data_IF_436182557393
#
_entry.id   IF_436182557393
#
_cell.length_a   1.000
_cell.length_b   1.000
_cell.length_c   1.000
_cell.angle_alpha   90.00
_cell.angle_beta   90.00
_cell.angle_gamma   90.00
#
_symmetry.space_group_name_H-M   'P 1'
#
loop_
_entity.id
_entity.type
_entity.pdbx_description
1 polymer ?
#
# COMPACT_ATOMS: atom_id res chain seq x y z
N UNK A 1 4.74 -7.77 32.51
CA UNK A 1 5.36 -7.86 31.58
C UNK A 1 3.71 -7.86 30.20
N UNK A 2 3.73 -6.88 30.22
CA UNK A 2 2.51 -7.40 28.85
C UNK A 2 2.96 -8.22 27.75
N UNK A 3 1.82 -8.64 27.27
CA UNK A 3 2.44 -10.24 26.24
C UNK A 3 2.49 -9.23 24.72
N UNK A 4 3.27 -9.64 23.35
CA UNK A 4 3.78 -8.83 22.60
C UNK A 4 1.87 -9.05 21.53
N UNK A 5 0.91 -9.93 22.22
CA UNK A 5 -0.24 -10.20 21.51
C UNK A 5 -0.79 -9.04 21.75
N UNK A 6 -0.88 -7.98 23.25
CA UNK A 6 -1.56 -7.40 23.61
C UNK A 6 -3.52 -7.69 23.70
N UNK A 7 -3.48 -9.25 23.87
CA UNK A 7 -5.08 -9.67 23.54
C UNK A 7 -5.94 -9.25 24.51
N UNK A 8 -5.87 -8.77 25.80
CA UNK A 8 -6.80 -7.71 26.06
C UNK A 8 -7.00 -6.99 25.38
N UNK A 9 -6.62 -5.58 24.69
CA UNK A 9 -6.95 -4.86 23.90
C UNK A 9 -7.06 -5.26 22.27
N UNK A 10 -6.95 -6.58 22.07
CA UNK A 10 -7.62 -7.19 20.56
C UNK A 10 -8.63 -7.38 21.45
N UNK A 11 -9.32 -8.10 22.50
CA UNK A 11 -10.69 -8.67 22.52
C UNK A 11 -11.44 -6.82 22.70
N UNK A 12 -10.74 -6.08 23.13
CA UNK A 12 -11.85 -4.43 23.38
C UNK A 12 -12.00 -4.19 22.09
N UNK A 13 -10.57 -4.21 20.91
CA UNK A 13 -11.25 -3.86 19.76
C UNK A 13 -11.90 -4.46 18.59
N UNK A 14 -12.41 -5.53 18.97
CA UNK A 14 -13.30 -6.53 18.98
C UNK A 14 -14.74 -6.96 19.48
N UNK A 15 -14.84 -6.13 20.62
CA UNK A 15 -16.40 -6.13 21.20
C UNK A 15 -17.11 -5.47 20.52
N UNK A 16 -16.88 -4.88 18.92
CA UNK A 16 -17.91 -4.33 18.08
C UNK A 16 -18.38 -5.37 16.66
N UNK A 17 -17.71 -6.87 17.35
CA UNK A 17 -18.09 -8.18 16.68
C UNK A 17 -19.43 -8.48 17.33
N UNK A 18 -20.06 -9.49 16.38
CA UNK A 18 -20.82 -10.28 16.94
C UNK A 18 -20.86 -11.32 18.19
N UNK A 19 -19.44 -11.95 18.04
CA UNK A 19 -18.83 -13.00 18.49
C UNK A 19 -17.14 -12.68 19.09
N UNK A 20 -17.24 -11.62 19.88
CA UNK A 20 -15.36 -10.86 19.95
C UNK A 20 -14.76 -12.35 20.38
N UNK A 21 -15.02 -13.45 20.76
CA UNK A 21 -14.06 -14.49 21.34
C UNK A 21 -13.92 -15.30 20.04
N UNK A 22 -14.79 -15.91 19.19
CA UNK A 22 -14.80 -16.47 18.11
C UNK A 22 -14.10 -15.63 16.89
N UNK A 23 -13.66 -14.29 16.77
CA UNK A 23 -13.10 -13.42 16.30
C UNK A 23 -11.93 -13.86 16.49
N UNK A 24 -11.77 -13.83 17.86
CA UNK A 24 -10.43 -13.58 17.97
C UNK A 24 -9.55 -15.01 17.62
N UNK A 25 -10.30 -15.99 18.30
CA UNK A 25 -9.66 -17.54 17.58
C UNK A 25 -9.86 -17.82 16.46
N UNK A 26 -10.92 -17.23 15.41
CA UNK A 26 -10.74 -17.33 13.68
C UNK A 26 -9.18 -16.44 13.02
N UNK A 27 -8.50 -15.14 14.31
CA UNK A 27 -7.55 -14.85 13.80
C UNK A 27 -6.12 -15.77 14.20
N UNK A 28 -6.08 -16.56 15.21
CA UNK A 28 -5.64 -17.46 15.51
C UNK A 28 -5.35 -18.74 14.43
N UNK A 29 -6.42 -18.76 14.37
CA UNK A 29 -6.63 -20.39 13.14
C UNK A 29 -6.07 -20.14 11.80
N UNK A 30 -5.06 -20.73 11.40
CA UNK A 30 -4.76 -21.06 9.92
C UNK A 30 -5.40 -21.02 9.27
N UNK A 31 -4.77 -20.26 7.90
CA UNK A 31 -5.78 -20.02 6.88
C UNK A 31 -6.44 -21.14 5.70
N UNK A 32 -6.83 -21.25 5.18
CA UNK A 32 -7.56 -22.19 4.25
C UNK A 32 -5.96 -23.26 3.45
N UNK A 33 -5.40 -22.13 3.22
CA UNK A 33 -4.14 -23.31 2.76
C UNK A 33 -2.99 -23.27 3.79
N UNK A 34 -3.44 -23.59 4.68
CA UNK A 34 -2.27 -23.82 6.02
C UNK A 34 -0.71 -22.83 6.03
N UNK A 35 -1.45 -21.95 5.38
CA UNK A 35 -0.20 -20.37 5.86
C UNK A 35 -0.98 -19.68 7.17
N UNK A 36 0.56 -19.88 7.61
CA UNK A 36 0.13 -18.59 8.74
C UNK A 36 -0.02 -17.31 7.78
N UNK A 37 0.13 -16.65 7.00
CA UNK A 37 -0.24 -15.65 6.35
C UNK A 37 -1.27 -15.41 5.46
N UNK A 38 -2.10 -14.60 5.52
CA UNK A 38 -3.14 -13.87 4.96
C UNK A 38 -2.79 -14.34 3.26
N UNK A 39 -3.46 -14.69 2.47
CA UNK A 39 -3.94 -14.67 0.73
C UNK A 39 -4.26 -13.04 0.59
N UNK A 40 -3.76 -12.57 -0.54
CA UNK A 40 -4.48 -11.97 -1.41
C UNK A 40 -6.07 -11.90 -1.83
N UNK A 41 -6.70 -11.25 -1.14
CA UNK A 41 -8.29 -11.26 -1.56
C UNK A 41 -8.88 -10.92 -2.84
N UNK A 42 -9.72 -11.75 -3.25
CA UNK A 42 -9.62 -11.15 -4.96
C UNK A 42 -9.68 -10.08 -5.31
N UNK A 43 -8.86 -9.59 -5.88
CA UNK A 43 -8.10 -8.11 -6.70
C UNK A 43 -9.40 -7.47 -7.33
N UNK A 44 -9.78 -6.31 -6.94
CA UNK A 44 -11.62 -5.43 -7.63
C UNK A 44 -10.80 -5.68 -9.03
N UNK A 45 -11.41 -5.66 -9.86
CA UNK A 45 -11.16 -5.46 -11.66
C UNK A 45 -10.84 -3.68 -11.21
N UNK A 46 -9.94 -2.75 -12.13
CA UNK A 46 -10.10 -1.41 -12.06
C UNK A 46 -11.19 -1.15 -13.07
N UNK A 47 -11.68 -1.43 -14.07
CA UNK A 47 -13.01 -0.60 -14.50
C UNK A 47 -14.15 -1.13 -13.33
N UNK A 48 -14.42 -1.51 -12.39
CA UNK A 48 -15.23 -1.76 -11.24
C UNK A 48 -15.02 -0.43 -10.57
N UNK A 49 -13.66 -0.19 -9.98
CA UNK A 49 -13.40 0.50 -9.09
C UNK A 49 -13.63 1.92 -9.58
N UNK A 50 -13.38 1.87 -11.07
CA UNK A 50 -13.60 3.39 -11.73
C UNK A 50 -15.43 3.65 -12.16
N UNK A 51 -16.01 2.35 -12.22
CA UNK A 51 -17.65 2.34 -12.14
C UNK A 51 -18.13 2.94 -10.81
N UNK A 52 -17.52 2.29 -9.62
CA UNK A 52 -18.82 2.53 -8.37
C UNK A 52 -17.45 2.76 -7.67
N UNK A 53 -17.14 4.55 -7.87
CA UNK A 53 -16.22 4.95 -6.95
C UNK A 53 -16.28 4.84 -5.42
N UNK A 54 -17.46 4.54 -4.67
CA UNK A 54 -17.39 4.54 -3.29
C UNK A 54 -17.05 2.63 -2.83
N UNK A 55 -17.02 1.83 -3.68
CA UNK A 55 -16.62 0.13 -3.64
C UNK A 55 -15.38 0.10 -2.63
N UNK A 56 -14.46 0.95 -2.95
CA UNK A 56 -13.12 0.70 -2.57
C UNK A 56 -13.31 1.18 -0.81
N UNK A 57 -14.25 2.06 -1.05
CA UNK A 57 -14.27 2.61 0.93
C UNK A 57 -14.94 1.71 2.03
N UNK A 58 -16.39 1.29 0.44
CA UNK A 58 -17.00 0.08 1.08
C UNK A 58 -16.06 -1.06 1.42
N UNK A 59 -15.80 -1.57 0.71
CA UNK A 59 -14.69 -2.58 0.75
C UNK A 59 -13.82 -2.64 2.07
N UNK A 60 -12.98 -1.63 1.96
CA UNK A 60 -12.55 -0.98 3.25
C UNK A 60 -13.04 -1.12 4.65
N UNK A 61 -14.59 -0.87 4.60
CA UNK A 61 -15.30 -0.09 6.12
C UNK A 61 -15.87 -1.75 6.47
N UNK A 62 -16.45 -2.85 5.59
CA UNK A 62 -17.15 -4.05 5.65
C UNK A 62 -15.78 -5.14 6.19
N UNK A 63 -14.59 -4.78 5.81
CA UNK A 63 -13.14 -6.02 5.82
C UNK A 63 -12.81 -5.38 7.30
N UNK A 64 -13.57 -4.44 7.83
CA UNK A 64 -12.94 -4.07 9.33
C UNK A 64 -11.46 -3.45 9.05
N UNK A 65 -10.70 -3.00 8.17
CA UNK A 65 -9.42 -2.93 7.52
C UNK A 65 -8.79 -2.15 8.70
N UNK A 66 -9.41 -0.44 8.65
CA UNK A 66 -8.23 0.31 10.36
C UNK A 66 -8.30 -0.33 11.20
N UNK A 67 -9.57 -0.59 11.51
CA UNK A 67 -9.19 -1.73 12.90
C UNK A 67 -8.52 -2.65 13.36
N UNK A 68 -8.31 -3.51 12.44
CA UNK A 68 -7.71 -5.07 12.01
C UNK A 68 -6.27 -4.56 11.99
N UNK A 69 -6.17 -3.23 11.79
CA UNK A 69 -4.73 -2.61 11.57
C UNK A 69 -3.80 -2.45 12.78
N UNK A 70 -4.72 -2.06 13.56
CA UNK A 70 -4.34 -2.03 14.71
C UNK A 70 -4.47 -3.01 15.70
N UNK A 71 -4.64 -4.21 15.47
CA UNK A 71 -4.93 -5.49 15.80
C UNK A 71 -2.98 -6.59 15.91
N UNK A 72 -2.26 -6.35 16.64
CA UNK A 72 -1.26 -7.12 16.49
C UNK A 72 -1.44 -8.86 16.49
N UNK A 73 -1.92 -9.65 16.11
CA UNK A 73 -2.14 -10.81 15.55
C UNK A 73 -2.67 -10.43 14.33
N UNK A 74 -3.44 -10.10 14.16
CA UNK A 74 -3.51 -9.87 12.65
C UNK A 74 -2.86 -9.11 11.85
N UNK A 75 -1.91 -8.58 12.05
CA UNK A 75 -1.03 -7.59 11.51
C UNK A 75 0.25 -8.93 11.37
N UNK A 76 0.79 -9.57 12.40
CA UNK A 76 1.51 -10.55 12.31
C UNK A 76 1.55 -11.85 10.84
N UNK A 77 0.33 -11.60 10.53
CA UNK A 77 -0.58 -12.22 9.61
C UNK A 77 -0.42 -11.87 8.29
N UNK A 78 -0.81 -10.46 8.41
CA UNK A 78 -0.69 -9.57 7.30
C UNK A 78 0.52 -9.46 6.12
N UNK A 79 0.59 -9.29 5.20
CA UNK A 79 1.52 -9.38 4.00
C UNK A 79 1.70 -8.13 2.82
N UNK A 80 2.86 -7.57 2.99
CA UNK A 80 2.95 -6.44 2.20
C UNK A 80 2.28 -6.88 1.19
N UNK A 81 2.21 -7.57 -0.04
CA UNK A 81 1.14 -7.72 -1.45
C UNK A 81 0.08 -7.18 -0.95
N UNK A 82 -0.36 -7.86 0.08
CA UNK A 82 -1.98 -7.56 0.55
C UNK A 82 -2.03 -5.85 0.74
N UNK A 83 -1.39 -5.48 1.17
CA UNK A 83 -0.92 -3.79 1.47
C UNK A 83 -0.93 -2.98 -0.01
N UNK A 84 -0.25 -3.51 -0.74
CA UNK A 84 0.10 -3.06 -1.87
C UNK A 84 -1.61 -2.96 -2.80
N UNK A 85 -1.99 -4.08 -3.08
CA UNK A 85 -3.25 -4.30 -3.41
C UNK A 85 -4.58 -3.25 -3.38
N UNK A 86 -4.21 -2.93 -1.21
CA UNK A 86 -4.97 -1.87 -0.57
C UNK A 86 -4.62 -0.71 -1.00
N UNK A 87 -3.24 -0.42 -1.14
CA UNK A 87 -3.02 0.83 -2.01
C UNK A 87 -3.07 0.97 -3.62
N UNK A 88 -3.10 -0.30 -4.26
CA UNK A 88 -4.22 -0.20 -5.84
C UNK A 88 -5.29 0.12 -6.06
N UNK A 89 -6.30 -0.09 -4.93
CA UNK A 89 -7.70 0.26 -4.53
C UNK A 89 -8.25 1.54 -4.58
N UNK A 90 -6.76 2.16 -3.41
CA UNK A 90 -7.13 3.79 -2.81
C UNK A 90 -6.73 4.44 -4.29
N UNK A 91 -5.35 4.07 -5.04
CA UNK A 91 -5.28 5.23 -5.94
C UNK A 91 -6.05 4.97 -7.28
N UNK A 92 -6.98 3.76 -7.57
CA UNK A 92 -7.29 3.27 -8.25
C UNK A 92 -9.07 4.17 -7.88
N UNK A 93 -8.94 4.65 -6.85
CA UNK A 93 -10.51 5.39 -6.29
C UNK A 93 -10.33 7.06 -6.36
N UNK A 94 -9.14 7.41 -7.23
CA UNK A 94 -9.29 9.13 -7.09
C UNK A 94 -8.69 9.73 -6.41
N UNK A 95 -9.22 10.74 -6.61
CA UNK A 95 -8.98 11.88 -5.58
C UNK A 95 -9.51 12.02 -3.85
N UNK A 96 -10.53 10.96 -3.74
CA UNK A 96 -11.40 11.39 -2.37
C UNK A 96 -10.31 9.94 -2.07
N UNK A 97 -9.71 9.17 -2.29
CA UNK A 97 -9.03 7.89 -1.89
C UNK A 97 -7.20 8.19 -1.48
N UNK A 98 -7.27 9.66 -1.97
CA UNK A 98 -5.64 10.10 -1.55
C UNK A 98 -5.23 10.26 -0.07
N UNK A 99 -6.07 10.22 0.91
CA UNK A 99 -6.00 10.14 2.34
C UNK A 99 -5.44 8.79 2.62
N UNK A 100 -6.04 7.62 1.99
CA UNK A 100 -5.83 6.06 2.35
C UNK A 100 -4.61 5.67 2.08
N UNK A 101 -4.33 6.22 0.95
CA UNK A 101 -2.72 5.89 0.66
C UNK A 101 -1.62 6.66 1.43
N UNK A 102 -2.33 8.09 2.00
CA UNK A 102 -1.15 8.11 3.32
C UNK A 102 -0.94 6.80 4.55
N UNK A 103 -2.47 6.70 4.66
CA UNK A 103 -2.82 5.85 6.22
C UNK A 103 -2.24 4.36 5.95
N UNK A 104 -2.20 3.77 4.84
CA UNK A 104 -1.91 2.74 4.21
C UNK A 104 0.19 2.62 3.84
N UNK A 105 0.49 3.86 3.57
CA UNK A 105 1.74 3.89 3.04
C UNK A 105 2.61 4.30 4.53
N UNK A 106 1.93 4.91 5.84
CA UNK A 106 2.25 4.38 7.15
C UNK A 106 2.13 3.40 7.32
N UNK A 107 0.83 2.44 7.65
CA UNK A 107 0.98 1.16 8.22
C UNK A 107 1.94 0.46 7.39
N UNK A 108 2.55 0.18 5.71
CA UNK A 108 3.49 -0.24 5.65
C UNK A 108 5.05 0.25 6.02
N UNK A 109 4.81 1.60 6.23
CA UNK A 109 6.29 2.06 6.71
C UNK A 109 6.54 1.11 8.17
N UNK A 110 5.76 1.17 9.12
CA UNK A 110 5.94 0.34 10.40
C UNK A 110 6.17 -0.97 10.79
N UNK A 111 5.64 -1.44 9.17
CA UNK A 111 6.19 -3.20 9.57
C UNK A 111 7.25 -3.01 8.79
N UNK A 112 8.05 -3.15 10.38
CA UNK A 112 9.75 -3.70 10.63
C UNK A 112 10.31 -4.79 10.08
N UNK A 113 9.28 -5.86 9.92
CA UNK A 113 9.25 -7.29 9.51
C UNK A 113 10.63 -7.62 8.54
N UNK A 114 11.16 -8.41 8.23
CA UNK A 114 11.91 -8.88 7.12
C UNK A 114 11.42 -9.21 5.88
N UNK A 115 10.19 -10.08 5.67
CA UNK A 115 8.86 -9.99 4.78
C UNK A 115 8.33 -8.70 4.08
N UNK A 116 8.54 -7.37 5.00
CA UNK A 116 8.23 -6.15 4.17
C UNK A 116 9.35 -5.82 3.85
N UNK A 117 10.13 -6.01 3.67
CA UNK A 117 11.83 -5.16 3.34
C UNK A 117 10.78 -5.28 1.26
N UNK A 118 11.18 -3.90 0.77
CA UNK A 118 10.74 -3.43 -0.59
C UNK A 118 11.49 -5.19 -1.72
N UNK A 119 12.58 -4.96 -1.63
CA UNK A 119 13.33 -5.83 -2.35
C UNK A 119 12.90 -7.20 -2.37
N UNK A 120 11.96 -7.85 -1.54
CA UNK A 120 12.01 -9.09 -1.24
C UNK A 120 10.21 -9.14 -1.57
N UNK A 121 9.31 -8.05 -1.76
CA UNK A 121 8.02 -8.39 -2.54
C UNK A 121 7.74 -9.20 -3.59
N UNK A 122 7.74 -10.27 -3.30
CA UNK A 122 7.38 -11.17 -4.88
C UNK A 122 6.79 -10.20 -5.81
N UNK A 123 6.86 -11.07 -7.03
CA UNK A 123 6.10 -10.59 -8.50
C UNK A 123 4.70 -11.60 -7.74
N UNK A 124 3.73 -10.41 -8.21
CA UNK A 124 2.43 -11.21 -8.48
C UNK A 124 2.06 -11.49 -9.87
N UNK A 125 2.93 -11.22 -10.60
CA UNK A 125 2.53 -11.50 -12.06
C UNK A 125 0.79 -11.55 -12.81
N UNK A 126 0.72 -10.62 -12.33
CA UNK A 126 -0.70 -10.14 -12.19
C UNK A 126 -1.14 -10.17 -13.81
N UNK A 127 -2.33 -11.11 -13.72
CA UNK A 127 -3.33 -10.90 -15.26
C UNK A 127 -3.52 -9.54 -15.70
N UNK A 128 -4.14 -8.40 -15.16
CA UNK A 128 -4.79 -7.66 -15.12
C UNK A 128 -3.13 -6.27 -15.63
N UNK A 129 -2.99 -6.03 -16.68
CA UNK A 129 -1.84 -5.02 -17.10
C UNK A 129 -2.05 -3.61 -16.39
N UNK A 130 -3.33 -2.85 -15.99
CA UNK A 130 -3.39 -1.75 -15.10
C UNK A 130 -3.49 -2.29 -14.32
N UNK A 131 -3.55 -3.22 -13.70
CA UNK A 131 -3.60 -3.56 -12.28
C UNK A 131 -1.74 -3.87 -11.79
N UNK A 132 -1.38 -4.13 -12.94
CA UNK A 132 0.07 -4.90 -12.54
C UNK A 132 0.89 -3.89 -12.82
N UNK A 133 0.74 -2.93 -13.73
CA UNK A 133 1.41 -1.43 -13.77
C UNK A 133 0.93 -0.59 -12.39
N UNK A 134 0.05 -0.68 -12.22
CA UNK A 134 -0.60 0.87 -10.84
C UNK A 134 0.24 0.08 -9.63
N UNK A 135 0.58 -1.53 -9.24
CA UNK A 135 1.34 -2.10 -8.66
C UNK A 135 2.91 -1.87 -8.10
N UNK A 136 3.65 -1.56 -9.83
CA UNK A 136 4.61 -1.37 -9.89
C UNK A 136 5.01 0.12 -9.69
N UNK A 137 4.11 1.16 -10.26
CA UNK A 137 4.36 2.51 -9.72
C UNK A 137 4.19 2.34 -8.42
N UNK A 138 3.10 1.80 -7.67
CA UNK A 138 2.78 1.91 -6.12
C UNK A 138 4.64 1.42 -5.17
N UNK A 139 5.25 0.33 -5.82
CA UNK A 139 6.21 -0.19 -5.07
C UNK A 139 7.50 0.95 -5.52
N UNK A 140 7.12 1.95 -6.45
CA UNK A 140 8.69 2.95 -7.04
C UNK A 140 8.50 4.38 -6.00
N UNK A 141 7.12 4.36 -5.82
CA UNK A 141 6.81 5.60 -5.06
C UNK A 141 6.93 5.45 -3.44
N UNK A 142 7.46 3.86 -2.95
CA UNK A 142 7.23 3.60 -1.95
C UNK A 142 8.55 3.44 -1.18
N UNK A 143 9.62 3.27 -2.48
CA UNK A 143 10.98 3.23 -2.36
C UNK A 143 11.42 4.93 -2.04
N UNK A 144 10.54 5.64 -2.96
CA UNK A 144 11.26 7.25 -2.51
C UNK A 144 10.65 7.44 -1.23
N UNK A 145 9.35 7.15 -1.14
CA UNK A 145 8.86 7.82 0.49
C UNK A 145 9.55 6.86 1.49
N UNK A 146 10.11 5.99 1.59
CA UNK A 146 10.84 4.83 2.58
C UNK A 146 12.37 5.67 2.53
N UNK A 147 12.69 5.50 1.38
CA UNK A 147 14.57 6.34 1.62
C UNK A 147 14.05 7.52 2.49
N UNK A 148 13.08 8.18 1.97
CA UNK A 148 13.19 9.66 2.54
C UNK A 148 12.85 9.95 4.01
N UNK A 149 11.52 9.14 4.34
CA UNK A 149 11.79 8.97 5.88
C UNK A 149 12.89 8.64 6.63
N UNK A 150 13.74 7.58 6.02
CA UNK A 150 14.83 7.16 6.08
C UNK A 150 15.84 8.02 6.44
N UNK A 151 16.15 9.22 5.52
CA UNK A 151 16.87 9.98 5.58
C UNK A 151 16.16 11.02 6.56
N UNK A 152 15.49 11.45 6.78
CA UNK A 152 14.92 12.93 7.65
C UNK A 152 15.28 12.13 9.11
N UNK A 153 15.15 10.60 9.59
CA UNK A 153 15.21 10.25 10.81
C UNK A 153 14.80 9.23 11.27
N UNK A 154 13.43 8.79 10.50
CA UNK A 154 12.48 7.78 11.38
C UNK A 154 13.09 6.81 10.74
N UNK A 155 12.39 6.12 11.68
CA UNK A 155 12.80 4.43 11.89
C UNK A 155 11.76 3.35 11.59
N UNK A 156 11.26 2.20 10.87
CA UNK A 156 10.78 1.16 10.40
C UNK A 156 10.08 0.97 12.09
N UNK A 157 11.14 0.69 13.24
CA UNK A 157 10.63 0.10 14.38
C UNK A 157 10.20 1.23 15.06
N UNK A 158 10.24 2.24 15.00
CA UNK A 158 9.69 3.98 16.08
C UNK A 158 10.66 4.27 16.68
N UNK A 159 11.97 3.94 16.62
CA UNK A 159 12.66 4.54 17.10
C UNK A 159 14.08 5.34 16.80
N UNK A 160 13.26 6.41 16.37
CA UNK A 160 13.63 7.54 15.56
C UNK A 160 14.91 8.06 15.69
N UNK A 161 16.17 7.99 14.82
CA UNK A 161 17.59 8.89 15.15
C UNK A 161 17.44 10.47 14.46
N UNK A 162 17.36 11.03 15.50
CA UNK A 162 18.01 12.77 14.96
C UNK A 162 18.29 12.52 13.95
N UNK A 163 18.33 14.02 12.87
CA UNK A 163 19.11 14.48 11.99
C UNK A 163 20.41 14.55 12.95
N UNK A 164 21.37 14.34 12.54
CA UNK A 164 23.11 14.75 13.24
C UNK A 164 23.23 16.50 13.19
N UNK A 165 23.67 17.23 14.09
CA UNK A 165 23.78 18.78 14.05
C UNK A 165 24.35 19.21 12.46
N UNK A 166 23.36 20.11 11.87
CA UNK A 166 23.97 20.94 10.82
C UNK A 166 24.70 21.91 10.92
N UNK A 167 25.81 21.36 10.42
CA UNK A 167 27.19 22.12 11.07
C UNK A 167 27.37 23.44 9.62
N UNK A 168 26.66 23.40 8.79
CA UNK A 168 26.53 24.34 7.57
C UNK A 168 27.42 23.54 6.48
N UNK A 169 27.76 22.44 6.78
CA UNK A 169 28.86 21.69 5.65
C UNK A 169 28.78 20.31 5.37
N UNK A 170 27.72 19.65 6.17
CA UNK A 170 27.53 18.22 5.96
C UNK A 170 25.83 17.79 6.20
N UNK A 171 25.74 16.71 5.68
CA UNK A 171 24.30 16.33 5.19
C UNK A 171 23.19 16.53 6.32
N UNK A 172 22.25 16.87 6.15
CA UNK A 172 21.01 17.30 7.19
C UNK A 172 20.29 16.00 7.20
N UNK A 173 21.28 14.93 7.06
CA UNK A 173 19.98 13.84 7.12
C UNK A 173 20.90 12.65 7.86
N UNK A 174 19.87 11.88 8.29
CA UNK A 174 20.49 10.70 9.29
C UNK A 174 21.12 9.71 8.84
N UNK A 175 22.16 8.85 9.39
CA UNK A 175 22.38 7.93 8.43
C UNK A 175 21.36 6.37 8.66
N UNK A 176 21.35 6.11 7.04
CA UNK A 176 20.38 4.74 6.98
C UNK A 176 20.87 4.13 5.50
N UNK A 177 20.54 3.12 5.76
CA UNK A 177 20.85 1.92 4.62
C UNK A 177 19.70 2.09 3.30
N UNK A 178 19.93 2.47 2.38
CA UNK A 178 19.01 2.49 1.39
C UNK A 178 18.41 1.36 1.04
N UNK A 179 16.93 1.49 0.54
CA UNK A 179 15.88 0.39 0.56
C UNK A 179 16.10 0.39 -1.01
N UNK A 180 16.68 -0.74 -1.72
CA UNK A 180 15.83 -1.10 -2.94
C UNK A 180 14.56 -1.92 -3.55
N UNK A 181 14.10 -1.44 -5.06
CA UNK A 181 13.93 -2.37 -5.64
C UNK A 181 13.66 -3.59 -5.71
N UNK A 182 11.79 -4.49 -5.87
CA UNK A 182 12.20 -5.66 -6.20
C UNK A 182 12.61 -5.88 -7.98
N UNK A 183 12.96 -6.69 -8.19
CA UNK A 183 13.65 -7.02 -9.71
C UNK A 183 12.13 -6.31 -10.67
N UNK A 184 11.01 -7.31 -10.54
CA UNK A 184 9.90 -6.98 -11.17
C UNK A 184 9.62 -6.17 -11.68
N UNK A 185 9.60 -4.77 -10.63
CA UNK A 185 8.86 -3.50 -11.04
C UNK A 185 9.51 -2.88 -12.05
N UNK A 186 11.26 -3.25 -12.59
CA UNK A 186 11.51 -2.56 -13.61
C UNK A 186 11.03 -3.09 -14.92
N UNK A 187 10.62 -4.50 -15.01
CA UNK A 187 10.60 -5.09 -15.71
C UNK A 187 8.76 -4.92 -16.19
N UNK A 188 7.99 -4.22 -15.64
CA UNK A 188 6.40 -4.21 -15.90
C UNK A 188 6.49 -3.32 -16.93
N UNK A 189 5.97 -3.36 -18.11
CA UNK A 189 5.72 -2.63 -19.49
C UNK A 189 5.01 -1.27 -18.89
N UNK A 190 4.60 -0.59 -20.04
CA UNK A 190 3.75 0.43 -19.93
C UNK A 190 2.77 -0.16 -20.48
N UNK A 191 1.28 0.46 -19.76
CA UNK A 191 -0.09 -0.23 -20.45
C UNK A 191 -0.23 0.38 -21.89
N UNK A 192 -0.50 -0.62 -22.79
CA UNK A 192 -1.01 -0.49 -23.78
C UNK A 192 -2.21 0.64 -24.45
N UNK A 193 -1.82 2.00 -24.71
CA UNK A 193 -2.94 3.31 -24.81
C UNK A 193 -4.31 2.73 -25.94
N UNK A 194 -4.18 1.53 -26.63
CA UNK A 194 -5.34 1.32 -27.47
C UNK A 194 -5.92 0.18 -26.37
N UNK A 195 -5.23 -1.00 -25.73
CA UNK A 195 -5.79 -1.36 -24.61
C UNK A 195 -6.76 -0.54 -23.35
N UNK A 196 -6.19 0.61 -23.25
CA UNK A 196 -6.84 1.30 -22.27
C UNK A 196 -7.54 2.22 -23.07
N UNK A 197 -8.20 1.93 -24.06
CA UNK A 197 -9.35 3.25 -24.77
C UNK A 197 -10.36 2.06 -24.97
N UNK A 198 -9.83 0.49 -25.02
CA UNK A 198 -10.90 -0.45 -25.09
C UNK A 198 -11.39 -0.90 -23.82
N UNK A 199 -10.84 -0.55 -22.86
CA UNK A 199 -11.52 -0.94 -21.60
C UNK A 199 -12.13 0.34 -20.12
N UNK A 200 -10.94 0.90 -20.57
CA UNK A 200 -11.76 2.12 -19.78
C UNK A 200 -12.61 3.06 -19.92
N UNK A 201 -13.64 3.79 -19.22
CA UNK A 201 -14.55 4.88 -20.33
C UNK A 201 -13.37 6.49 -20.49
N UNK A 202 -14.03 6.55 -21.41
CA UNK A 202 -13.88 8.02 -22.06
C UNK A 202 -13.30 8.89 -21.35
N UNK A 203 -13.71 9.11 -20.19
CA UNK A 203 -13.92 10.33 -19.22
C UNK A 203 -12.42 9.97 -18.47
N UNK A 204 -11.95 8.78 -18.46
CA UNK A 204 -10.29 8.43 -17.64
C UNK A 204 -9.28 8.07 -18.67
N UNK A 205 -9.59 8.98 -19.84
CA UNK A 205 -8.53 8.80 -20.60
C UNK A 205 -8.20 10.44 -21.12
N UNK A 206 -6.28 10.91 -20.84
CA UNK A 206 -6.18 12.22 -21.91
C UNK A 206 -6.00 11.77 -23.16
N UNK A 207 -6.08 13.31 -24.06
CA UNK A 207 -6.01 13.24 -25.23
C UNK A 207 -4.56 12.44 -25.67
N UNK A 208 -3.46 12.47 -24.43
CA UNK A 208 -2.38 11.39 -25.11
C UNK A 208 -2.45 9.91 -24.95
N UNK A 209 -3.96 9.44 -24.25
CA UNK A 209 -4.16 7.83 -24.19
C UNK A 209 -3.79 7.54 -23.28
N UNK A 210 -3.55 7.98 -22.02
CA UNK A 210 -2.79 7.65 -20.88
C UNK A 210 -4.50 7.66 -19.92
N UNK A 211 -3.96 7.23 -18.80
CA UNK A 211 -5.43 6.12 -17.81
C UNK A 211 -5.16 7.58 -16.66
N UNK A 212 -5.89 8.89 -17.07
CA UNK A 212 -6.20 9.54 -15.76
C UNK A 212 -6.77 9.03 -14.69
N UNK A 213 -6.33 9.01 -13.37
CA UNK A 213 -6.67 8.68 -11.82
C UNK A 213 -6.88 9.85 -10.82
N UNK A 214 -5.89 10.73 -10.93
CA UNK A 214 -5.55 11.41 -10.05
C UNK A 214 -5.63 12.98 -10.86
N UNK A 215 -6.56 14.17 -10.97
CA UNK A 215 -6.59 15.27 -11.41
C UNK A 215 -5.12 16.44 -11.40
N UNK A 216 -4.87 16.71 -12.17
CA UNK A 216 -3.71 17.82 -11.86
C UNK A 216 -2.51 17.13 -11.48
N UNK A 217 -2.48 15.55 -11.76
CA UNK A 217 -1.02 15.14 -11.71
C UNK A 217 0.22 14.73 -12.18
N UNK A 218 1.15 14.92 -11.98
CA UNK A 218 2.74 15.16 -12.28
C UNK A 218 3.07 13.74 -11.71
N UNK A 219 3.57 12.49 -12.00
CA UNK A 219 4.80 11.81 -11.33
C UNK A 219 5.26 10.96 -12.96
N UNK A 220 6.65 11.34 -12.98
CA UNK A 220 7.37 9.80 -13.92
C UNK A 220 7.21 8.95 -13.78
N UNK A 221 6.89 8.39 -12.42
CA UNK A 221 6.48 7.09 -12.04
C UNK A 221 5.73 6.40 -12.30
N UNK A 222 4.17 7.17 -12.55
CA UNK A 222 3.37 6.56 -13.14
C UNK A 222 3.31 7.20 -15.12
N UNK A 223 3.24 8.33 -14.94
CA UNK A 223 3.35 8.75 -16.66
C UNK A 223 4.13 7.66 -17.21
N UNK A 224 5.40 7.14 -16.68
CA UNK A 224 6.45 5.77 -17.35
C UNK A 224 5.23 4.80 -17.68
N UNK A 225 4.32 4.45 -17.36
CA UNK A 225 3.63 3.27 -17.44
C UNK A 225 2.33 3.84 -18.20
N UNK A 226 1.47 5.24 -18.92
CA UNK A 226 1.06 5.55 -19.50
C UNK A 226 -0.10 6.14 -18.41
N UNK A 227 0.23 6.25 -17.31
CA UNK A 227 -0.92 6.47 -16.36
C UNK A 227 -0.68 8.20 -15.27
N UNK A 228 -1.46 8.72 -15.48
CA UNK A 228 -1.53 10.07 -14.60
C UNK A 228 -2.29 9.84 -13.20
N UNK A 229 -1.46 10.01 -12.28
CA UNK A 229 -1.74 9.77 -10.64
C UNK A 229 -0.55 10.44 -9.92
N UNK A 230 -0.80 10.97 -8.68
CA UNK A 230 -0.57 12.01 -7.96
C UNK A 230 0.15 11.01 -6.96
N UNK A 231 1.81 11.25 -6.95
CA UNK A 231 2.56 10.52 -5.61
C UNK A 231 2.67 11.19 -4.33
N UNK A 232 1.80 12.77 -4.15
CA UNK A 232 2.36 13.62 -2.95
C UNK A 232 1.50 12.72 -1.46
N UNK A 233 0.47 11.69 -1.32
CA UNK A 233 0.14 11.24 0.01
C UNK A 233 0.83 9.71 -0.04
N UNK A 234 2.07 9.57 -0.78
CA UNK A 234 3.19 8.37 -0.58
C UNK A 234 4.07 9.25 0.50
N UNK A 235 4.54 10.34 0.04
CA UNK A 235 4.93 11.15 1.44
C UNK A 235 4.47 12.13 2.70
N UNK A 236 3.18 12.36 2.43
CA UNK A 236 2.87 13.56 3.38
C UNK A 236 1.63 12.06 3.56
N UNK A 237 0.99 12.23 5.27
CA UNK A 237 0.02 11.66 5.90
C UNK A 237 -0.97 12.74 6.30
#
# INVERSE_FOLDING_TARGET
MESPLVLRGTVKRLRLHRWPYLALLRLCLPTTSLSWSYAVPEPLPPLSLVNDPPLCWKRRCEGDIKNLQAIPIWRSRDTPLRSLYRLYEAVMGGDEMLPVVGYETEYFFYQGRRAWELHRIPDPCDPDPIRYAILACIVESLLHAINWRLSIGLRRNGKHIPPTNYDGVNNPYAPYDPVSLPAWTQRVPPVDKQYIAKVMPERMIDPRGRLVLHTDAESDIFEKRNIVASEHKFWTI
#
